data_IF_231572306898
#
_entry.id   IF_231572306898
#
_cell.length_a   1.000
_cell.length_b   1.000
_cell.length_c   1.000
_cell.angle_alpha   90.00
_cell.angle_beta   90.00
_cell.angle_gamma   90.00
#
_symmetry.space_group_name_H-M   'P 1'
#
loop_
_entity.id
_entity.type
_entity.pdbx_description
1 polymer ?
#
# COMPACT_ATOMS: atom_id res chain seq x y z
N UNK A 1 -2.97 5.34 2.13
CA UNK A 1 -1.73 4.31 1.95
C UNK A 1 -0.21 4.47 1.31
N UNK A 2 -0.59 5.21 0.09
CA UNK A 2 0.29 5.23 -1.12
C UNK A 2 1.29 6.33 -0.74
N UNK A 3 0.72 7.45 0.57
CA UNK A 3 1.62 8.27 0.86
C UNK A 3 2.17 8.14 2.06
N UNK A 4 1.92 7.23 2.62
CA UNK A 4 3.01 6.05 3.71
C UNK A 4 4.08 5.32 3.28
N UNK A 5 3.78 4.60 1.80
CA UNK A 5 4.84 3.77 1.69
C UNK A 5 5.78 4.60 0.59
N UNK A 6 5.29 5.63 0.22
CA UNK A 6 6.16 6.49 -0.51
C UNK A 6 7.21 6.75 0.49
N UNK A 7 6.88 7.46 1.66
CA UNK A 7 7.86 8.23 2.62
C UNK A 7 8.87 7.34 3.20
N UNK A 8 7.87 5.97 3.47
CA UNK A 8 8.78 4.70 3.80
C UNK A 8 9.87 4.19 3.25
N UNK A 9 9.47 4.10 1.99
CA UNK A 9 10.81 3.65 0.72
C UNK A 9 11.49 4.61 0.61
N UNK A 10 11.06 5.77 0.64
CA UNK A 10 11.82 6.94 0.19
C UNK A 10 13.19 7.25 2.28
N UNK A 11 12.76 6.79 2.97
CA UNK A 11 13.48 6.94 3.99
C UNK A 11 14.28 5.99 4.27
N UNK A 12 13.84 4.51 3.51
CA UNK A 12 14.84 3.47 3.67
C UNK A 12 16.20 3.65 2.54
N UNK A 13 15.16 3.65 1.31
CA UNK A 13 16.45 4.26 -0.15
C UNK A 13 17.53 4.98 -0.26
N UNK A 14 17.47 6.38 0.61
CA UNK A 14 17.98 7.43 1.06
C UNK A 14 19.40 7.16 2.04
N UNK A 15 19.00 6.24 2.82
CA UNK A 15 19.63 5.85 4.32
C UNK A 15 20.74 5.15 4.04
N UNK A 16 21.86 5.76 4.80
CA UNK A 16 23.28 5.79 4.61
C UNK A 16 23.74 4.02 5.17
N UNK A 17 23.84 3.21 4.40
CA UNK A 17 24.49 2.06 4.72
C UNK A 17 26.20 1.88 4.51
N UNK A 18 26.84 1.82 5.88
CA UNK A 18 28.41 1.44 6.35
C UNK A 18 29.15 2.74 5.57
N UNK A 19 28.35 4.42 5.52
CA UNK A 19 29.06 5.49 5.29
C UNK A 19 28.57 5.88 3.97
N UNK A 20 28.31 5.05 2.87
CA UNK A 20 27.59 5.48 1.60
C UNK A 20 26.75 5.34 1.05
N UNK A 21 25.99 6.22 0.61
CA UNK A 21 24.47 5.97 -0.25
C UNK A 21 24.66 5.03 -0.73
N UNK A 22 23.27 4.04 -0.91
CA UNK A 22 23.28 3.24 -2.12
C UNK A 22 22.24 3.64 -3.18
N UNK A 23 21.65 5.19 -3.17
CA UNK A 23 21.02 6.16 -4.53
C UNK A 23 21.15 7.38 -4.20
N UNK A 24 21.51 7.90 -5.02
CA UNK A 24 21.86 9.51 -4.99
C UNK A 24 20.61 10.39 -4.65
N UNK A 25 20.41 10.94 -3.52
CA UNK A 25 19.14 11.43 -3.35
C UNK A 25 18.40 12.33 -4.40
N UNK A 26 19.03 13.03 -5.51
CA UNK A 26 18.77 14.07 -6.40
C UNK A 26 18.21 13.07 -7.57
N UNK A 27 19.33 11.96 -7.88
CA UNK A 27 18.06 10.70 -8.70
C UNK A 27 17.02 9.79 -8.59
N UNK A 28 17.27 9.63 -6.85
CA UNK A 28 15.26 9.37 -6.02
C UNK A 28 14.70 10.42 -6.38
N UNK A 29 14.97 11.65 -6.16
CA UNK A 29 13.76 12.92 -6.62
C UNK A 29 13.29 13.13 -7.88
N UNK A 30 14.57 12.64 -9.23
CA UNK A 30 14.28 12.70 -10.26
C UNK A 30 13.29 11.99 -10.53
N UNK A 31 13.36 11.09 -10.44
CA UNK A 31 12.55 9.67 -11.11
C UNK A 31 11.28 9.80 -10.51
N UNK A 32 11.13 10.02 -8.98
CA UNK A 32 9.80 10.21 -8.08
C UNK A 32 8.90 11.45 -8.55
N UNK A 33 9.86 12.76 -9.21
CA UNK A 33 8.89 13.74 -9.73
C UNK A 33 8.74 13.57 -11.32
N UNK A 34 9.66 12.97 -12.01
CA UNK A 34 9.58 12.41 -13.56
C UNK A 34 8.01 11.26 -13.57
N UNK A 35 7.86 10.14 -12.55
CA UNK A 35 6.71 9.66 -12.50
C UNK A 35 5.45 10.87 -12.20
N UNK A 36 5.89 11.20 -11.24
CA UNK A 36 4.75 12.34 -10.70
C UNK A 36 3.77 12.68 -12.10
N UNK A 37 5.01 13.37 -12.88
CA UNK A 37 5.24 14.48 -13.99
C UNK A 37 4.14 13.27 -14.84
N UNK A 38 5.06 12.59 -14.75
CA UNK A 38 3.86 11.20 -16.10
C UNK A 38 2.60 11.06 -15.70
N UNK A 39 2.26 10.21 -14.31
CA UNK A 39 1.20 10.22 -13.86
C UNK A 39 -0.12 11.82 -14.21
N UNK A 40 0.72 12.82 -14.35
CA UNK A 40 -0.35 13.80 -14.42
C UNK A 40 -0.57 13.71 -15.68
N UNK A 41 0.47 14.09 -16.61
CA UNK A 41 -0.03 13.96 -17.72
C UNK A 41 -0.87 12.72 -18.51
N UNK A 42 -0.77 11.51 -18.02
CA UNK A 42 -1.80 9.92 -18.36
C UNK A 42 -3.21 10.85 -17.48
N UNK A 43 -3.45 11.50 -16.41
CA UNK A 43 -4.83 11.94 -15.87
C UNK A 43 -5.10 12.63 -17.08
N UNK A 44 -4.21 13.75 -17.55
CA UNK A 44 -4.64 14.91 -18.18
C UNK A 44 -5.09 15.03 -19.35
N UNK A 45 -4.50 13.20 -19.93
CA UNK A 45 -5.11 12.69 -21.60
C UNK A 45 -6.23 12.85 -21.82
N UNK A 46 -7.21 12.44 -21.17
CA UNK A 46 -8.41 12.69 -21.56
C UNK A 46 -9.49 13.91 -21.90
N UNK A 47 -8.41 15.41 -21.15
CA UNK A 47 -8.87 16.60 -21.46
C UNK A 47 -8.04 16.76 -22.29
N UNK A 48 -7.39 15.98 -23.42
CA UNK A 48 -7.19 16.54 -24.99
C UNK A 48 -8.41 16.19 -25.64
N UNK A 49 -9.21 15.47 -25.90
CA UNK A 49 -10.37 15.10 -26.25
C UNK A 49 -11.42 15.92 -25.99
N UNK A 50 -11.78 16.27 -27.28
CA UNK A 50 -13.00 17.06 -27.18
C UNK A 50 -14.46 16.91 -26.44
N UNK A 51 -14.77 15.77 -26.49
CA UNK A 51 -15.58 15.41 -25.58
C UNK A 51 -15.60 15.37 -23.62
N UNK A 52 -14.60 15.44 -23.48
CA UNK A 52 -14.30 15.62 -21.92
C UNK A 52 -13.89 17.01 -21.84
N UNK A 53 -13.56 17.44 -22.65
CA UNK A 53 -14.30 19.29 -22.40
C UNK A 53 -15.09 19.55 -22.21
N UNK A 54 -16.78 19.24 -22.29
CA UNK A 54 -17.90 19.96 -21.83
C UNK A 54 -18.06 19.49 -20.69
N UNK A 55 -17.44 18.52 -19.82
CA UNK A 55 -18.07 18.46 -18.85
C UNK A 55 -17.47 19.98 -18.09
N UNK A 56 -18.63 19.89 -16.95
CA UNK A 56 -18.48 21.28 -16.43
C UNK A 56 -17.91 20.78 -15.25
N UNK A 57 -16.47 21.77 -15.26
CA UNK A 57 -15.60 21.77 -14.31
C UNK A 57 -16.17 21.68 -12.35
N UNK A 58 -16.24 20.87 -11.93
CA UNK A 58 -16.55 20.87 -10.67
C UNK A 58 -16.05 21.84 -9.34
N UNK A 59 -16.68 22.94 -8.74
CA UNK A 59 -16.50 23.92 -8.29
C UNK A 59 -15.20 23.61 -7.06
N UNK A 60 -14.20 24.46 -7.08
CA UNK A 60 -13.29 24.34 -5.99
C UNK A 60 -13.95 23.83 -4.93
N UNK A 61 -15.00 24.69 -4.18
CA UNK A 61 -15.94 24.23 -3.25
C UNK A 61 -16.01 23.03 -2.70
N UNK A 62 -16.39 22.43 -3.47
CA UNK A 62 -16.78 20.66 -3.51
C UNK A 62 -15.65 20.02 -3.68
N UNK A 63 -14.45 20.52 -4.08
CA UNK A 63 -13.39 19.25 -4.27
C UNK A 63 -12.29 19.80 -2.49
N UNK A 64 -12.98 20.69 -2.09
CA UNK A 64 -12.03 21.09 -0.92
C UNK A 64 -13.40 21.88 -0.18
N UNK A 65 -13.82 21.05 0.80
CA UNK A 65 -15.08 21.77 1.38
C UNK A 65 -14.75 22.07 2.75
N UNK A 66 -15.03 23.82 3.17
CA UNK A 66 -14.56 24.19 4.17
C UNK A 66 -14.96 23.19 5.49
N UNK A 67 -16.09 22.96 5.59
CA UNK A 67 -16.54 22.03 6.57
C UNK A 67 -16.42 20.20 5.98
N UNK A 68 -15.99 19.43 7.23
CA UNK A 68 -15.35 18.37 6.52
C UNK A 68 -16.90 17.61 7.57
N UNK A 69 -17.10 16.49 5.79
CA UNK A 69 -18.74 15.59 6.62
C UNK A 69 -17.85 14.78 7.67
N UNK A 70 -19.19 14.31 8.59
CA UNK A 70 -18.93 13.25 9.24
C UNK A 70 -18.32 12.11 8.78
N UNK A 71 -18.39 11.89 7.96
CA UNK A 71 -17.57 10.50 7.48
C UNK A 71 -16.04 10.64 6.74
N UNK A 72 -15.85 12.34 6.77
CA UNK A 72 -14.08 12.52 6.56
C UNK A 72 -13.61 12.39 7.92
N UNK A 73 -14.34 13.08 8.76
CA UNK A 73 -13.79 13.37 10.11
C UNK A 73 -13.68 11.84 11.02
N UNK A 74 -14.59 11.06 10.69
CA UNK A 74 -14.78 9.86 10.80
C UNK A 74 -13.45 8.58 10.75
N UNK A 75 -13.13 8.94 9.34
CA UNK A 75 -12.20 8.54 8.17
C UNK A 75 -10.81 8.61 8.96
N UNK A 76 -10.71 10.05 9.00
CA UNK A 76 -9.27 11.11 9.18
C UNK A 76 -9.01 10.51 10.78
N UNK A 77 -10.34 10.52 11.94
CA UNK A 77 -9.86 10.03 13.55
C UNK A 77 -9.13 8.55 13.03
N UNK A 78 -10.09 7.71 12.17
CA UNK A 78 -9.66 6.07 12.17
C UNK A 78 -7.88 6.10 11.43
N UNK A 79 -7.52 7.04 10.83
CA UNK A 79 -6.25 6.95 10.04
C UNK A 79 -5.28 8.05 11.12
N UNK A 80 -6.16 8.56 11.93
CA UNK A 80 -4.62 9.26 13.02
C UNK A 80 -4.43 8.15 13.99
N UNK A 81 -6.05 7.26 14.84
CA UNK A 81 -5.87 6.22 15.47
C UNK A 81 -4.59 5.22 15.11
N UNK A 82 -4.93 4.77 13.64
CA UNK A 82 -4.11 3.90 13.30
C UNK A 82 -2.50 4.06 13.03
N UNK A 83 -2.53 5.25 12.47
CA UNK A 83 -0.64 5.86 12.47
C UNK A 83 -0.39 5.82 13.53
N UNK A 84 -1.13 6.61 14.95
CA UNK A 84 0.17 6.33 16.42
C UNK A 84 -0.13 5.32 16.64
N UNK A 85 -1.17 4.51 16.65
CA UNK A 85 -1.09 2.86 17.55
C UNK A 85 -0.33 1.82 16.57
N UNK A 86 -0.39 2.39 15.12
CA UNK A 86 0.55 1.56 14.01
C UNK A 86 2.01 1.74 14.64
N UNK A 87 2.53 2.84 14.62
CA UNK A 87 3.62 3.33 14.99
C UNK A 87 4.31 2.67 16.28
N UNK A 88 3.29 2.74 17.07
CA UNK A 88 3.70 2.46 18.70
C UNK A 88 3.93 0.63 18.71
N UNK A 89 2.68 0.22 17.99
CA UNK A 89 2.78 -1.34 17.41
C UNK A 89 4.58 -1.94 16.76
N UNK A 90 4.79 -1.02 16.42
CA UNK A 90 5.31 -0.92 15.12
C UNK A 90 7.21 -0.94 16.21
N UNK A 91 7.24 -0.21 16.92
CA UNK A 91 8.33 -0.07 17.61
C UNK A 91 8.53 -1.37 18.58
N UNK A 92 7.93 -2.19 18.93
CA UNK A 92 7.56 -3.24 19.93
C UNK A 92 8.42 -4.46 19.22
N UNK A 93 7.65 -4.41 17.69
CA UNK A 93 7.99 -5.30 16.37
C UNK A 93 9.39 -5.21 15.94
N UNK A 94 9.30 -4.08 15.00
CA UNK A 94 10.61 -3.71 14.47
C UNK A 94 10.29 -2.09 14.21
N UNK A 95 11.03 -1.11 14.44
CA UNK A 95 10.74 0.37 13.91
C UNK A 95 10.93 0.65 12.32
N UNK A 96 11.81 -0.09 11.97
CA UNK A 96 12.37 0.03 10.76
C UNK A 96 10.99 -0.63 9.68
N UNK A 97 9.88 -1.35 9.86
CA UNK A 97 9.01 -1.75 9.43
C UNK A 97 7.73 -1.38 9.85
N UNK A 98 7.76 -0.40 10.52
CA UNK A 98 6.34 0.83 10.96
C UNK A 98 5.86 1.24 9.65
N UNK A 99 6.22 1.98 8.71
CA UNK A 99 5.41 1.66 7.46
C UNK A 99 4.10 0.82 6.91
N UNK A 100 5.02 -0.62 7.15
CA UNK A 100 4.32 -1.51 6.56
C UNK A 100 2.98 -1.99 7.57
N UNK A 101 3.58 -1.76 9.01
CA UNK A 101 2.24 -2.20 9.95
C UNK A 101 0.94 -0.61 9.76
N UNK A 102 1.72 0.59 9.58
CA UNK A 102 0.57 1.50 9.24
C UNK A 102 -0.03 1.51 7.87
N UNK A 103 0.82 1.24 7.17
CA UNK A 103 -0.37 1.09 5.53
C UNK A 103 -1.27 -0.41 5.69
N UNK A 104 -0.90 -1.46 6.37
CA UNK A 104 -1.64 -2.50 6.38
C UNK A 104 -3.35 -1.89 7.11
N UNK A 105 -3.00 -1.25 8.47
CA UNK A 105 -4.19 -0.96 9.36
C UNK A 105 -4.99 0.03 8.56
N UNK A 106 -4.19 1.14 7.60
CA UNK A 106 -5.18 2.22 6.90
C UNK A 106 -5.81 1.41 5.29
N UNK A 107 -5.09 -0.42 5.08
CA UNK A 107 -6.15 -0.41 4.06
C UNK A 107 -7.50 -1.24 4.38
N UNK A 108 -7.15 -1.46 5.68
CA UNK A 108 -8.23 -2.20 6.38
C UNK A 108 -9.56 -0.76 6.51
N UNK A 109 -8.88 0.50 7.46
CA UNK A 109 -9.97 1.39 7.30
C UNK A 109 -9.92 2.71 6.31
N UNK A 110 -9.36 2.37 5.49
CA UNK A 110 -9.20 3.31 4.45
C UNK A 110 -10.76 3.81 3.28
N UNK A 111 -11.86 2.93 3.49
CA UNK A 111 -12.86 3.14 3.07
C UNK A 111 -13.87 3.54 3.84
N UNK A 112 -14.94 4.03 3.47
CA UNK A 112 -16.07 4.62 3.97
C UNK A 112 -17.15 3.23 4.42
N UNK A 113 -16.44 2.25 5.41
CA UNK A 113 -17.29 1.02 5.50
C UNK A 113 -17.05 0.53 7.33
N UNK A 114 -18.11 -0.09 7.40
CA UNK A 114 -18.69 -0.43 8.44
C UNK A 114 -17.78 -1.23 9.73
N UNK A 115 -18.05 -1.86 10.59
CA UNK A 115 -17.36 -2.66 11.89
C UNK A 115 -16.91 -3.48 11.37
N UNK A 116 -17.95 -4.27 10.41
CA UNK A 116 -18.16 -6.18 10.37
C UNK A 116 -17.00 -5.64 8.81
N UNK A 117 -16.92 -4.91 7.58
CA UNK A 117 -16.72 -5.19 6.87
C UNK A 117 -15.14 -4.91 6.98
N UNK A 118 -14.68 -4.02 7.80
CA UNK A 118 -13.36 -3.70 8.22
C UNK A 118 -13.15 -4.77 8.87
N UNK A 119 -13.71 -5.60 9.63
CA UNK A 119 -12.81 -6.69 10.18
C UNK A 119 -12.98 -7.84 9.08
N UNK A 120 -14.28 -8.15 8.20
CA UNK A 120 -13.75 -8.71 6.75
C UNK A 120 -12.67 -8.69 5.82
N UNK A 121 -12.42 -7.09 5.94
CA UNK A 121 -11.38 -6.92 5.22
C UNK A 121 -9.68 -6.96 5.98
N UNK A 122 -9.94 -6.85 6.88
CA UNK A 122 -8.85 -7.47 7.61
C UNK A 122 -8.46 -9.05 7.69
N UNK A 123 -9.48 -9.67 7.33
CA UNK A 123 -8.95 -11.09 7.69
C UNK A 123 -8.54 -11.89 6.33
N UNK A 124 -9.25 -11.00 4.86
CA UNK A 124 -9.40 -11.19 3.54
C UNK A 124 -8.10 -10.49 3.29
N UNK A 125 -7.66 -9.96 3.72
CA UNK A 125 -6.18 -9.37 3.88
C UNK A 125 -4.91 -10.26 4.34
N UNK A 126 -5.01 -10.54 5.79
CA UNK A 126 -4.23 -11.32 6.15
C UNK A 126 -3.71 -12.80 5.36
N UNK A 127 -5.64 -13.25 5.01
CA UNK A 127 -5.03 -14.53 4.73
C UNK A 127 -4.87 -14.69 2.70
N UNK A 128 -4.88 -13.26 2.29
CA UNK A 128 -4.44 -13.16 1.62
C UNK A 128 -2.92 -13.08 0.93
N UNK A 129 -2.23 -12.07 2.13
CA UNK A 129 -0.81 -12.28 2.52
C UNK A 129 -0.24 -13.36 3.12
N UNK A 130 -0.83 -14.05 3.73
CA UNK A 130 -0.83 -15.62 3.89
C UNK A 130 -0.12 -16.63 2.85
N UNK A 131 -1.49 -16.87 2.15
CA UNK A 131 -1.35 -17.32 0.53
C UNK A 131 -0.74 -16.55 -0.30
N UNK A 132 -0.28 -15.59 -0.81
CA UNK A 132 0.56 -14.82 -1.71
C UNK A 132 1.96 -14.78 -1.13
N UNK A 133 2.49 -15.31 0.53
CA UNK A 133 3.38 -15.30 1.18
C UNK A 133 4.00 -17.27 0.68
N UNK A 134 3.32 -17.51 1.05
CA UNK A 134 3.46 -19.51 0.50
C UNK A 134 3.73 -19.11 -1.13
N UNK A 135 2.92 -18.40 -1.96
CA UNK A 135 3.31 -18.26 -3.43
C UNK A 135 4.38 -17.78 -3.50
N UNK A 136 4.75 -16.94 -2.90
CA UNK A 136 6.25 -16.17 -2.85
C UNK A 136 7.26 -17.42 -2.57
N UNK A 137 7.22 -17.59 -1.54
CA UNK A 137 8.14 -19.02 -1.07
C UNK A 137 8.47 -19.52 -2.20
N UNK A 138 7.47 -20.46 -2.80
CA UNK A 138 7.73 -21.39 -3.87
C UNK A 138 8.10 -20.66 -5.27
N UNK A 139 8.11 -19.66 -5.16
CA UNK A 139 8.52 -18.60 -6.38
C UNK A 139 10.14 -18.30 -6.24
N UNK A 140 10.37 -18.10 -4.81
CA UNK A 140 11.39 -17.64 -4.83
C UNK A 140 13.10 -18.43 -4.98
N UNK A 141 12.67 -19.86 -4.48
CA UNK A 141 13.70 -20.64 -4.86
C UNK A 141 13.73 -21.04 -6.38
N UNK A 142 12.79 -20.19 -7.09
CA UNK A 142 12.97 -20.48 -8.56
C UNK A 142 14.31 -19.36 -9.00
N UNK A 143 15.31 -20.66 -9.99
CA UNK A 143 16.19 -19.74 -10.12
C UNK A 143 16.17 -18.71 -11.56
N UNK A 144 15.79 -17.53 -11.59
CA UNK A 144 15.03 -16.96 -12.80
C UNK A 144 16.33 -15.79 -13.22
N UNK A 145 16.14 -16.28 -14.05
CA UNK A 145 16.82 -14.75 -15.27
C UNK A 145 16.15 -13.73 -14.80
N UNK A 146 16.99 -12.49 -15.19
CA UNK A 146 16.47 -11.46 -15.04
C UNK A 146 15.59 -11.07 -15.94
N UNK A 147 15.42 -11.58 -17.68
CA UNK A 147 13.89 -11.78 -18.16
C UNK A 147 12.88 -12.27 -17.58
N UNK A 148 13.14 -13.40 -17.35
CA UNK A 148 11.96 -14.29 -17.01
C UNK A 148 11.58 -13.80 -15.49
N UNK A 149 12.00 -13.04 -14.68
CA UNK A 149 11.92 -12.66 -13.33
C UNK A 149 10.74 -11.23 -13.94
N UNK A 150 11.32 -10.40 -14.74
CA UNK A 150 10.34 -9.89 -15.50
C UNK A 150 9.31 -9.85 -15.75
N UNK A 151 8.98 -11.35 -16.93
CA UNK A 151 7.86 -11.68 -17.28
C UNK A 151 6.85 -11.65 -16.33
N UNK A 152 7.65 -12.87 -15.11
CA UNK A 152 6.62 -13.27 -14.20
C UNK A 152 6.25 -11.88 -13.13
N UNK A 153 6.72 -10.83 -12.79
CA UNK A 153 6.38 -9.50 -12.28
C UNK A 153 5.16 -9.18 -13.26
N UNK A 154 5.60 -9.29 -14.51
CA UNK A 154 4.30 -8.41 -15.71
C UNK A 154 2.79 -9.41 -15.68
N UNK A 155 3.20 -11.06 -15.12
CA UNK A 155 1.94 -12.11 -15.38
C UNK A 155 1.40 -11.44 -13.75
N UNK A 156 2.04 -11.51 -12.62
CA UNK A 156 1.42 -11.27 -11.22
C UNK A 156 0.54 -9.52 -11.38
N UNK A 157 0.92 -9.00 -12.04
CA UNK A 157 0.56 -7.32 -12.43
C UNK A 157 -0.78 -7.51 -13.07
N UNK A 158 -0.74 -8.20 -14.48
CA UNK A 158 -1.71 -8.43 -15.04
C UNK A 158 -2.71 -8.83 -14.56
N UNK A 159 -2.32 -10.43 -13.61
CA UNK A 159 -3.80 -11.01 -12.75
C UNK A 159 -4.34 -10.26 -11.88
N UNK A 160 -3.41 -9.35 -11.19
CA UNK A 160 -3.56 -8.68 -10.06
C UNK A 160 -4.89 -7.64 -10.78
N UNK A 161 -4.42 -6.68 -11.64
CA UNK A 161 -5.82 -5.71 -12.73
C UNK A 161 -6.72 -6.08 -12.92
N UNK A 162 -6.80 -7.94 -13.38
CA UNK A 162 -8.03 -8.45 -13.52
C UNK A 162 -8.75 -9.10 -12.44
N UNK A 163 -8.29 -9.04 -11.17
CA UNK A 163 -8.83 -9.81 -9.85
C UNK A 163 -9.42 -8.08 -8.83
N UNK A 164 -8.38 -7.22 -9.51
CA UNK A 164 -8.62 -6.49 -8.06
C UNK A 164 -9.87 -5.44 -7.66
N UNK A 165 -10.68 -5.48 -8.74
CA UNK A 165 -11.88 -4.87 -8.61
C UNK A 165 -13.28 -6.26 -7.82
N UNK A 166 -12.98 -6.80 -8.22
CA UNK A 166 -13.99 -8.67 -7.85
C UNK A 166 -13.43 -9.09 -6.80
N UNK A 167 -12.05 -9.70 -6.82
CA UNK A 167 -11.89 -10.34 -5.53
C UNK A 167 -11.17 -9.51 -4.52
N UNK A 168 -10.86 -9.01 -3.54
CA UNK A 168 -9.94 -8.39 -3.07
C UNK A 168 -8.54 -9.03 -2.26
N UNK A 169 -9.02 -10.49 -1.27
CA UNK A 169 -8.52 -11.45 -0.86
C UNK A 169 -7.72 -12.24 -2.35
N UNK A 170 -8.14 -12.15 -3.37
CA UNK A 170 -7.52 -12.66 -4.34
C UNK A 170 -6.20 -12.14 -4.79
N UNK A 171 -6.53 -10.54 -5.24
CA UNK A 171 -5.79 -9.92 -5.66
C UNK A 171 -4.05 -10.13 -4.35
N UNK A 172 -4.69 -9.71 -3.16
CA UNK A 172 -3.73 -9.77 -2.28
C UNK A 172 -2.61 -11.38 -2.42
N UNK A 173 -3.09 -12.06 -2.84
CA UNK A 173 -2.68 -13.34 -3.22
C UNK A 173 -1.27 -13.31 -4.50
N UNK A 174 -1.90 -12.19 -4.92
CA UNK A 174 -0.75 -11.61 -6.27
C UNK A 174 -0.06 -10.54 -5.93
N UNK A 175 -0.67 -9.33 -5.43
CA UNK A 175 0.21 -8.21 -5.13
C UNK A 175 1.44 -8.83 -3.86
N UNK A 176 1.21 -9.98 -3.31
CA UNK A 176 2.37 -9.76 -1.95
C UNK A 176 2.99 -10.71 -2.57
N UNK A 177 3.37 -11.62 -3.72
CA UNK A 177 4.62 -11.93 -3.94
C UNK A 177 5.01 -11.07 -4.83
N UNK A 178 4.19 -10.98 -5.70
CA UNK A 178 4.84 -9.40 -6.53
C UNK A 178 5.94 -8.63 -5.94
N UNK A 179 5.34 -7.96 -4.75
CA UNK A 179 6.29 -7.24 -3.77
C UNK A 179 7.39 -7.55 -3.25
N UNK A 180 7.38 -8.93 -2.37
CA UNK A 180 8.49 -9.79 -2.05
C UNK A 180 9.68 -9.85 -2.85
N UNK A 181 9.04 -10.13 -4.24
CA UNK A 181 10.17 -10.54 -5.28
C UNK A 181 10.52 -9.09 -5.74
N UNK A 182 9.94 -8.38 -6.01
CA UNK A 182 10.44 -6.68 -6.09
C UNK A 182 11.35 -6.13 -4.54
N UNK A 183 10.90 -6.40 -3.79
CA UNK A 183 12.32 -6.20 -2.57
C UNK A 183 13.76 -7.15 -2.61
N UNK A 184 13.13 -8.12 -2.57
CA UNK A 184 14.43 -9.27 -2.80
C UNK A 184 15.15 -9.01 -3.95
N UNK A 185 14.81 -8.65 -5.01
CA UNK A 185 15.42 -8.18 -6.28
C UNK A 185 16.38 -6.74 -5.99
N UNK A 186 15.70 -6.03 -5.67
CA UNK A 186 16.30 -4.79 -5.50
C UNK A 186 17.04 -5.02 -3.45
N UNK A 187 17.52 -5.90 -3.08
CA UNK A 187 17.90 -5.65 -1.86
C UNK A 187 19.15 -6.56 -1.56
N UNK A 188 18.82 -7.52 -2.73
CA UNK A 188 19.95 -8.90 -2.83
C UNK A 188 19.91 -9.72 -1.77
N UNK A 189 18.53 -9.65 -1.21
CA UNK A 189 18.62 -10.49 0.30
C UNK A 189 18.11 -12.04 -0.67
N UNK A 190 19.18 -12.83 0.13
CA UNK A 190 19.45 -13.98 0.07
C UNK A 190 18.12 -14.78 1.05
N UNK A 191 17.67 -14.28 1.83
CA UNK A 191 16.57 -14.70 2.79
C UNK A 191 14.99 -14.49 3.00
N UNK A 192 14.74 -15.58 2.21
CA UNK A 192 13.33 -15.48 1.56
C UNK A 192 12.83 -15.76 2.22
N UNK A 193 12.63 -16.59 3.44
CA UNK A 193 11.87 -16.82 4.67
C UNK A 193 11.10 -15.89 5.60
N UNK A 194 12.73 -15.40 6.04
CA UNK A 194 12.36 -13.90 7.34
C UNK A 194 11.41 -13.17 6.69
N UNK A 195 11.99 -12.57 5.30
CA UNK A 195 10.84 -11.78 4.28
C UNK A 195 9.42 -11.83 4.56
N UNK A 196 9.26 -13.38 4.06
CA UNK A 196 8.00 -13.49 4.25
C UNK A 196 7.25 -13.89 5.68
N UNK A 197 7.77 -14.00 6.63
CA UNK A 197 7.43 -14.14 7.83
C UNK A 197 7.10 -12.64 8.47
N UNK A 198 8.35 -11.88 8.41
CA UNK A 198 7.52 -10.30 8.66
C UNK A 198 6.66 -9.86 7.74
N UNK A 199 6.64 -9.86 6.75
CA UNK A 199 5.42 -9.53 6.02
C UNK A 199 4.12 -9.90 6.95
N UNK A 200 4.07 -11.22 6.84
CA UNK A 200 2.80 -11.68 7.34
C UNK A 200 2.78 -11.05 8.72
N UNK A 201 3.29 -11.11 10.20
CA UNK A 201 3.39 -10.14 11.09
C UNK A 201 3.25 -9.03 10.53
N UNK A 202 3.73 -7.89 9.90
CA UNK A 202 3.40 -6.92 9.39
C UNK A 202 1.74 -6.60 8.99
N UNK A 203 1.15 -7.29 8.56
CA UNK A 203 0.11 -7.59 7.75
C UNK A 203 -1.22 -8.12 8.96
N UNK A 204 -0.81 -8.98 9.94
CA UNK A 204 -1.46 -9.23 11.02
C UNK A 204 -1.63 -8.27 12.39
N UNK A 205 -0.63 -7.07 12.31
CA UNK A 205 -0.23 -6.12 13.36
C UNK A 205 -1.42 -5.22 12.75
N UNK A 206 -0.78 -5.19 11.94
CA UNK A 206 -1.71 -4.11 10.91
C UNK A 206 -3.06 -3.61 10.81
N UNK A 207 -3.58 -5.03 10.33
CA UNK A 207 -4.96 -5.51 10.48
C UNK A 207 -5.78 -5.16 11.85
N UNK A 208 -5.19 -5.93 13.12
CA UNK A 208 -5.45 -5.78 14.49
C UNK A 208 -5.65 -4.49 14.45
N UNK A 209 -4.59 -3.62 14.13
CA UNK A 209 -4.89 -2.00 14.72
C UNK A 209 -5.65 -1.27 14.11
N UNK A 210 -6.01 -1.78 12.47
CA UNK A 210 -7.07 -1.20 11.82
C UNK A 210 -8.45 -1.32 12.34
N UNK A 211 -8.95 -2.92 12.55
CA UNK A 211 -9.78 -3.16 13.15
C UNK A 211 -10.08 -2.65 14.38
N UNK A 212 -9.30 -2.59 15.44
CA UNK A 212 -9.62 -2.10 16.37
C UNK A 212 -9.78 -0.33 16.42
N UNK A 213 -9.19 0.16 15.73
CA UNK A 213 -9.40 1.66 15.12
C UNK A 213 -11.04 1.89 14.74
N UNK A 214 -11.47 0.79 14.12
CA UNK A 214 -12.75 0.72 13.13
C UNK A 214 -13.78 0.68 14.44
N UNK A 215 -13.34 -0.82 15.27
CA UNK A 215 -14.23 -0.46 16.63
C UNK A 215 -14.20 0.59 17.31
N UNK A 216 -13.02 1.00 17.76
CA UNK A 216 -13.19 2.08 18.71
C UNK A 216 -14.31 3.61 17.83
N UNK A 217 -14.04 3.44 17.05
CA UNK A 217 -14.72 5.11 16.34
C UNK A 217 -15.68 3.96 15.54
N UNK A 218 -17.06 4.41 15.68
CA UNK A 218 -17.75 4.45 14.82
C UNK A 218 -18.51 5.36 13.74
N UNK A 219 -18.54 4.72 12.51
CA UNK A 219 -18.98 5.13 11.39
C UNK A 219 -19.92 6.41 11.79
N UNK A 220 -20.14 7.39 11.41
CA UNK A 220 -21.76 8.11 11.34
C UNK A 220 -21.80 8.12 9.48
N UNK A 221 -22.98 8.04 9.88
CA UNK A 221 -23.64 8.17 8.64
C UNK A 221 -24.13 10.17 7.94
N UNK A 222 -23.94 10.27 6.91
CA UNK A 222 -24.31 11.43 6.57
C UNK A 222 -26.25 11.43 6.64
N UNK A 223 -26.54 11.90 7.62
CA UNK A 223 -28.33 12.23 7.67
C UNK A 223 -28.54 13.62 6.86
#
# INVERSE_FOLDING_TARGET
>A
MFFVLVFGLSAQITSRHGGARAVDPAVYLAVVAASGAFACLLVAAPLLLPRYRRERPRPRAELFPLQWSALAQTLTLRAAIVGVAGVAAAVVVDPARSYWIVCAGLAVVGLPVGRRDAAERGVHRTVGTVVGGALYLGLAFVPLPVWALGLLLGVLQFAIEMVVVRHYALALVFITPLVLLLIGAATGTAETLPLALERILDTVVGAAVGTAAALAVRLRSED
#
